data_IF_375916126665
#
_entry.id   IF_375916126665
#
_cell.length_a   1.000
_cell.length_b   1.000
_cell.length_c   1.000
_cell.angle_alpha   90.00
_cell.angle_beta   90.00
_cell.angle_gamma   90.00
#
_symmetry.space_group_name_H-M   'P 1'
#
loop_
_entity.id
_entity.type
_entity.pdbx_description
1 polymer ?
#
# COMPACT_ATOMS: atom_id res chain seq x y z
N UNK A 1 40.85 21.00 20.04
CA UNK A 1 39.88 21.57 19.70
C UNK A 1 38.55 20.59 20.03
N UNK A 2 38.18 19.34 20.51
CA UNK A 2 36.65 19.24 20.45
C UNK A 2 35.75 19.74 21.47
N UNK A 3 36.83 20.14 22.73
CA UNK A 3 36.31 20.74 23.88
C UNK A 3 35.94 22.54 23.64
N UNK A 4 36.13 22.59 22.81
CA UNK A 4 36.15 24.31 22.29
C UNK A 4 34.76 24.53 21.33
N UNK A 5 34.41 23.06 20.61
CA UNK A 5 33.50 23.46 19.50
C UNK A 5 32.22 23.05 20.81
N UNK A 6 32.39 22.38 21.79
CA UNK A 6 31.41 22.05 22.53
C UNK A 6 30.55 23.57 23.87
N UNK A 7 31.90 24.31 24.02
CA UNK A 7 31.35 25.51 24.60
C UNK A 7 30.90 26.71 23.47
N UNK A 8 31.08 26.58 22.21
CA UNK A 8 30.50 27.48 21.82
C UNK A 8 29.27 27.01 21.03
N UNK A 9 28.77 25.72 21.12
CA UNK A 9 27.41 25.32 20.72
C UNK A 9 26.59 25.62 21.85
N UNK A 10 26.94 25.58 23.27
CA UNK A 10 26.36 25.75 24.57
C UNK A 10 25.88 27.67 24.73
N UNK A 11 26.65 28.81 24.10
CA UNK A 11 26.78 29.87 24.36
C UNK A 11 25.08 30.25 22.77
N UNK A 12 25.35 29.32 22.06
CA UNK A 12 24.38 29.92 21.35
C UNK A 12 22.78 29.48 21.26
N UNK A 13 22.44 28.24 22.48
CA UNK A 13 21.07 28.06 22.86
C UNK A 13 20.78 29.01 23.91
N UNK A 14 21.64 29.67 24.54
CA UNK A 14 21.15 30.91 25.82
C UNK A 14 20.65 32.29 24.67
N UNK A 15 20.89 32.87 23.90
CA UNK A 15 20.46 33.65 23.38
C UNK A 15 19.22 33.71 22.75
N UNK A 16 18.70 32.64 22.52
CA UNK A 16 16.94 32.62 21.76
C UNK A 16 16.19 32.69 22.68
N UNK A 17 15.78 33.40 24.24
CA UNK A 17 14.74 33.04 25.34
C UNK A 17 14.59 34.41 25.55
N UNK A 18 14.51 35.09 25.44
CA UNK A 18 14.53 37.06 25.59
C UNK A 18 14.15 37.68 24.32
N UNK A 19 12.94 37.60 23.30
CA UNK A 19 11.70 38.51 22.97
C UNK A 19 10.47 37.99 22.78
N UNK A 20 9.89 37.93 23.72
CA UNK A 20 8.29 37.99 23.49
C UNK A 20 7.84 38.49 24.67
N UNK A 21 7.68 39.54 24.90
CA UNK A 21 6.62 40.25 26.52
C UNK A 21 6.38 41.55 25.72
N UNK A 22 5.35 42.15 25.30
CA UNK A 22 4.45 43.47 25.06
C UNK A 22 3.17 43.23 25.03
N UNK A 23 2.62 43.41 25.78
CA UNK A 23 1.47 44.38 26.23
C UNK A 23 0.11 44.01 25.62
N UNK A 24 -0.88 43.60 26.24
CA UNK A 24 -2.44 43.77 26.21
C UNK A 24 -2.93 45.14 26.36
N UNK A 25 -3.52 45.64 26.19
CA UNK A 25 -4.62 47.12 26.50
C UNK A 25 -5.79 46.75 26.28
N UNK A 26 -6.56 46.88 27.24
CA UNK A 26 -8.18 46.54 27.55
C UNK A 26 -9.53 47.17 26.47
N UNK A 27 -10.41 46.50 26.26
CA UNK A 27 -11.65 46.80 25.39
C UNK A 27 -12.65 47.39 26.30
N UNK A 28 -13.11 48.45 25.98
CA UNK A 28 -14.24 49.36 26.55
C UNK A 28 -15.49 48.81 26.42
N UNK A 29 -16.50 48.81 27.55
CA UNK A 29 -17.80 48.92 27.60
C UNK A 29 -18.33 49.90 27.25
N UNK A 30 -19.57 49.53 25.85
CA UNK A 30 -21.02 50.45 25.84
C UNK A 30 -22.24 49.49 25.71
N UNK A 31 -22.90 49.68 26.54
CA UNK A 31 -23.75 50.18 27.10
C UNK A 31 -25.60 49.85 26.26
N UNK A 32 -25.93 48.79 26.76
CA UNK A 32 -27.75 48.28 26.89
C UNK A 32 -29.00 50.01 26.46
N UNK A 33 -29.66 50.03 25.75
CA UNK A 33 -30.65 50.22 25.91
C UNK A 33 -31.95 49.31 24.84
N UNK A 34 -32.94 49.31 25.73
CA UNK A 34 -34.44 48.71 26.05
C UNK A 34 -34.85 49.90 25.54
N UNK A 35 -36.24 49.52 24.94
CA UNK A 35 -37.51 49.97 24.48
C UNK A 35 -38.65 48.85 24.01
N UNK A 36 -39.35 48.58 24.74
CA UNK A 36 -40.74 48.45 24.78
C UNK A 36 -41.93 48.45 23.60
N UNK A 37 -42.32 46.78 23.30
CA UNK A 37 -43.64 46.56 22.73
C UNK A 37 -44.78 47.92 22.83
N UNK A 38 -45.89 48.20 22.36
CA UNK A 38 -46.81 46.71 22.16
C UNK A 38 -47.75 46.79 21.12
N UNK A 39 -48.64 44.95 21.19
CA UNK A 39 -49.82 44.91 20.72
C UNK A 39 -50.22 45.42 18.87
N UNK A 40 -50.89 44.12 19.01
CA UNK A 40 -52.07 43.22 18.01
C UNK A 40 -52.88 44.14 17.00
N UNK A 41 -52.82 42.90 15.64
CA UNK A 41 -54.03 42.54 15.07
C UNK A 41 -53.99 41.37 14.49
N UNK A 42 -54.43 40.50 14.57
CA UNK A 42 -55.53 39.81 13.73
C UNK A 42 -55.52 38.96 12.50
N UNK A 43 -55.13 37.66 12.25
CA UNK A 43 -55.75 36.86 11.22
C UNK A 43 -56.21 37.02 9.64
N UNK A 44 -56.14 36.51 8.75
CA UNK A 44 -56.45 35.40 8.79
C UNK A 44 -55.16 33.84 7.83
N UNK A 45 -56.13 32.64 8.31
CA UNK A 45 -55.50 31.30 7.83
C UNK A 45 -55.32 31.41 6.00
N UNK A 46 -54.08 30.51 6.12
CA UNK A 46 -54.33 30.03 4.29
C UNK A 46 -53.38 29.19 4.78
N UNK A 47 -53.67 27.81 4.51
CA UNK A 47 -53.15 26.65 4.31
C UNK A 47 -51.93 26.42 3.55
N UNK A 48 -50.62 25.91 4.60
CA UNK A 48 -49.35 25.61 4.18
C UNK A 48 -49.64 24.15 3.49
N UNK A 49 -48.74 23.82 2.27
CA UNK A 49 -48.67 22.76 2.44
C UNK A 49 -47.49 22.07 3.53
N UNK A 50 -47.79 20.52 3.27
CA UNK A 50 -46.86 19.52 4.26
C UNK A 50 -45.57 19.53 3.95
N UNK A 51 -44.87 19.95 4.79
CA UNK A 51 -43.26 19.48 5.06
C UNK A 51 -43.12 18.48 5.19
N UNK A 52 -42.61 17.58 4.53
CA UNK A 52 -41.83 16.41 5.16
C UNK A 52 -41.00 16.76 5.73
N UNK A 53 -41.31 15.47 6.82
CA UNK A 53 -40.38 15.43 8.07
C UNK A 53 -39.26 14.86 7.36
N UNK A 54 -38.08 15.39 6.87
CA UNK A 54 -36.78 14.84 7.13
C UNK A 54 -36.60 14.64 7.81
N UNK A 55 -36.52 12.90 8.57
CA UNK A 55 -36.19 12.27 9.58
C UNK A 55 -34.62 11.96 9.25
N UNK A 56 -34.26 13.23 10.44
CA UNK A 56 -32.76 13.35 10.74
C UNK A 56 -32.62 12.23 11.80
N UNK A 57 -31.75 10.91 11.00
CA UNK A 57 -31.20 9.50 11.90
C UNK A 57 -30.51 10.67 12.89
N UNK A 58 -30.67 9.96 13.78
CA UNK A 58 -30.13 10.36 15.59
C UNK A 58 -28.68 10.54 14.53
N UNK A 59 -27.80 11.77 15.51
CA UNK A 59 -26.41 11.72 15.34
C UNK A 59 -26.00 10.59 16.28
N UNK A 60 -25.27 9.91 15.46
CA UNK A 60 -24.73 9.26 16.77
C UNK A 60 -23.82 8.91 17.92
N UNK A 61 -22.98 10.73 17.51
CA UNK A 61 -22.17 11.01 18.74
C UNK A 61 -21.02 10.31 19.64
N UNK A 62 -20.90 10.44 20.53
CA UNK A 62 -19.72 9.89 21.06
C UNK A 62 -18.08 10.04 21.10
N UNK A 63 -17.45 9.57 21.31
CA UNK A 63 -15.82 9.83 21.15
C UNK A 63 -14.90 8.70 20.53
N UNK A 64 -14.25 8.55 19.35
CA UNK A 64 -13.24 7.17 19.15
C UNK A 64 -12.00 7.62 19.30
N UNK A 65 -11.03 6.48 19.12
CA UNK A 65 -9.32 6.68 19.10
C UNK A 65 -9.45 5.98 17.76
N UNK A 66 -8.46 6.76 16.80
CA UNK A 66 -8.40 6.61 15.57
C UNK A 66 -6.53 6.23 15.41
N UNK A 67 -6.19 5.35 15.33
CA UNK A 67 -4.86 4.71 14.97
C UNK A 67 -3.71 4.76 13.78
N UNK A 68 -3.22 5.86 13.22
CA UNK A 68 -2.93 5.63 12.04
C UNK A 68 -1.38 5.64 12.01
N UNK A 69 -1.04 4.28 11.25
CA UNK A 69 0.11 3.65 12.05
C UNK A 69 1.60 4.58 11.15
N UNK A 70 1.22 4.68 9.57
CA UNK A 70 2.71 5.62 9.41
C UNK A 70 2.22 6.09 7.86
N UNK A 71 1.90 7.50 7.91
CA UNK A 71 1.54 8.49 6.62
C UNK A 71 2.64 9.42 6.25
N UNK A 72 2.66 9.50 4.76
CA UNK A 72 3.64 10.95 4.48
C UNK A 72 3.16 11.94 4.89
N UNK A 73 3.50 13.19 5.40
CA UNK A 73 2.91 14.55 5.33
C UNK A 73 1.54 14.45 4.64
N UNK A 74 1.91 14.21 3.29
CA UNK A 74 0.43 14.50 2.11
C UNK A 74 -0.47 13.63 2.42
N UNK A 75 -0.36 12.84 3.05
CA UNK A 75 -1.36 11.48 3.44
C UNK A 75 -1.68 11.86 4.77
N UNK A 76 -1.37 11.94 5.71
CA UNK A 76 -1.56 12.56 7.11
C UNK A 76 -2.36 13.63 6.40
N UNK A 77 -2.00 14.86 5.80
CA UNK A 77 -3.08 16.15 6.08
C UNK A 77 -4.32 16.11 5.22
N UNK A 78 -4.65 14.93 4.27
CA UNK A 78 -5.63 14.59 4.06
C UNK A 78 -6.74 13.72 4.41
N UNK A 79 -5.97 12.77 5.38
CA UNK A 79 -6.76 11.79 6.46
C UNK A 79 -7.34 12.85 7.33
N UNK A 80 -6.49 14.08 7.82
CA UNK A 80 -6.97 14.71 9.29
C UNK A 80 -7.94 15.75 8.35
N UNK A 81 -8.00 16.23 6.87
CA UNK A 81 -9.39 16.37 6.70
C UNK A 81 -10.66 15.77 6.52
N UNK A 82 -10.14 14.23 6.03
CA UNK A 82 -11.34 13.23 5.80
C UNK A 82 -11.73 13.35 7.61
N UNK A 83 -10.89 13.01 8.82
CA UNK A 83 -11.57 12.55 9.55
C UNK A 83 -12.73 14.50 10.11
N UNK A 84 -11.87 15.75 9.93
CA UNK A 84 -12.75 16.30 10.25
C UNK A 84 -13.85 16.94 9.83
N UNK A 85 -14.03 16.35 8.49
CA UNK A 85 -15.15 16.69 7.88
C UNK A 85 -16.35 15.47 8.25
N UNK A 86 -15.51 14.36 8.75
CA UNK A 86 -16.64 13.18 9.19
C UNK A 86 -17.40 13.66 10.37
N UNK A 87 -16.18 14.03 11.21
CA UNK A 87 -16.35 15.17 12.80
C UNK A 87 -18.03 15.94 12.77
N UNK A 88 -17.48 16.76 11.67
CA UNK A 88 -18.31 18.22 11.64
C UNK A 88 -19.86 17.47 10.93
N UNK A 89 -20.00 16.73 10.13
CA UNK A 89 -21.06 15.79 9.77
C UNK A 89 -21.91 15.14 10.16
N UNK A 90 -21.09 13.99 11.26
CA UNK A 90 -21.66 13.04 11.83
C UNK A 90 -22.03 13.27 13.88
N UNK A 91 -21.27 14.56 14.70
CA UNK A 91 -20.85 15.46 15.55
C UNK A 91 -20.18 14.08 16.52
N UNK A 92 -19.55 12.78 16.02
CA UNK A 92 -18.70 11.64 16.17
C UNK A 92 -17.08 12.71 16.74
N UNK A 93 -16.57 12.31 18.04
CA UNK A 93 -15.06 13.32 17.88
C UNK A 93 -14.40 11.95 17.71
N UNK A 94 -12.98 12.43 17.07
CA UNK A 94 -12.00 11.57 16.84
C UNK A 94 -10.60 12.17 17.52
N UNK A 95 -10.14 11.12 18.46
CA UNK A 95 -8.86 11.62 18.80
C UNK A 95 -7.47 10.72 17.78
N UNK A 96 -7.48 11.48 16.85
CA UNK A 96 -6.30 11.09 16.11
C UNK A 96 -5.23 10.64 16.53
N UNK A 97 -4.50 9.58 16.80
CA UNK A 97 -3.12 9.56 16.55
C UNK A 97 -2.30 9.00 15.51
N UNK A 98 -1.44 9.47 15.11
CA UNK A 98 -0.28 9.10 14.55
C UNK A 98 0.97 9.10 14.63
N UNK A 99 1.67 7.83 15.04
CA UNK A 99 2.91 7.50 16.01
C UNK A 99 3.41 8.11 15.41
N UNK A 100 3.92 8.02 13.60
CA UNK A 100 5.07 8.17 12.75
C UNK A 100 5.51 6.53 12.93
N UNK A 101 6.93 6.48 12.52
CA UNK A 101 7.81 5.41 12.24
C UNK A 101 7.39 4.27 13.64
N UNK A 102 7.27 4.32 14.82
CA UNK A 102 7.09 3.68 15.96
C UNK A 102 5.96 2.93 15.89
N UNK A 103 4.93 3.29 15.04
CA UNK A 103 3.37 2.60 14.92
C UNK A 103 3.64 1.24 15.11
N UNK A 104 3.66 0.20 14.76
CA UNK A 104 3.95 -1.26 14.49
C UNK A 104 3.82 -1.14 16.05
N UNK A 105 5.55 -0.62 16.28
CA UNK A 105 6.08 -1.62 17.54
C UNK A 105 4.58 -0.62 18.55
N UNK A 106 3.91 0.28 18.67
CA UNK A 106 3.36 0.58 19.80
C UNK A 106 2.02 -0.67 19.41
N UNK A 107 1.69 -0.77 18.31
CA UNK A 107 0.24 -1.53 18.11
C UNK A 107 0.80 -2.92 18.38
N UNK A 108 1.86 -3.63 18.59
CA UNK A 108 2.33 -4.61 18.89
C UNK A 108 2.14 -5.05 20.81
N UNK A 109 2.65 -3.29 21.29
CA UNK A 109 2.50 -3.16 22.95
C UNK A 109 1.25 -2.86 23.63
N UNK A 110 0.43 -2.20 22.60
CA UNK A 110 -1.13 -2.39 22.92
C UNK A 110 -1.79 -3.43 22.73
N UNK A 111 -1.52 -4.31 21.79
CA UNK A 111 -1.97 -5.99 21.66
C UNK A 111 -1.65 -6.27 22.73
N UNK A 112 -0.42 -6.84 23.51
CA UNK A 112 -0.11 -7.35 24.38
C UNK A 112 -0.90 -7.27 25.35
N UNK A 113 -1.31 -5.74 25.86
CA UNK A 113 -1.83 -5.08 27.09
C UNK A 113 -3.34 -5.20 26.82
N UNK A 114 -3.90 -5.50 25.88
CA UNK A 114 -4.89 -5.75 25.46
C UNK A 114 -5.69 -4.31 25.52
N UNK A 115 -5.55 -3.33 25.06
CA UNK A 115 -5.74 -1.54 25.21
C UNK A 115 -5.51 -1.08 23.72
N UNK A 116 -5.74 -1.87 22.77
CA UNK A 116 -6.11 -0.97 21.09
C UNK A 116 -6.73 0.21 21.46
N UNK A 117 -6.86 0.91 20.39
CA UNK A 117 -7.63 1.77 19.56
C UNK A 117 -8.55 1.03 19.06
N UNK A 118 -10.22 2.19 19.44
CA UNK A 118 -10.93 1.63 18.74
C UNK A 118 -11.49 1.40 17.15
N UNK A 119 -10.65 2.55 16.49
CA UNK A 119 -10.42 2.08 15.12
C UNK A 119 -8.94 2.18 15.02
N UNK A 120 -8.38 1.20 14.52
CA UNK A 120 -6.61 1.15 13.55
C UNK A 120 -6.44 0.77 12.55
N UNK A 121 -5.00 1.62 11.47
CA UNK A 121 -5.40 0.98 11.15
C UNK A 121 -4.12 -0.29 11.11
N UNK A 122 -4.50 -1.24 9.77
CA UNK A 122 -4.21 -2.61 9.51
C UNK A 122 -3.72 -2.81 8.25
N UNK A 123 -3.23 -4.25 8.28
CA UNK A 123 -3.06 -4.69 7.24
C UNK A 123 -3.43 -5.45 6.39
N UNK A 124 -3.68 -6.51 4.97
CA UNK A 124 -4.22 -7.59 4.78
C UNK A 124 -3.23 -8.69 5.07
N UNK A 125 -1.88 -8.43 4.59
CA UNK A 125 -1.04 -9.61 5.09
C UNK A 125 -0.50 -9.62 6.47
N UNK A 126 -1.27 -8.80 7.75
CA UNK A 126 -1.43 -9.41 9.07
C UNK A 126 -2.52 -9.71 9.40
N UNK A 127 -3.04 -10.27 8.69
CA UNK A 127 -4.90 -10.57 9.18
C UNK A 127 -4.55 -11.77 10.24
N UNK A 128 -3.98 -12.92 9.74
CA UNK A 128 -3.83 -14.60 11.06
C UNK A 128 -3.03 -13.36 12.22
N UNK A 129 -2.68 -12.56 12.09
CA UNK A 129 -1.96 -11.56 13.09
C UNK A 129 -3.33 -11.13 13.98
N UNK A 130 -3.60 -10.48 13.20
CA UNK A 130 -4.29 -9.09 13.83
C UNK A 130 -6.24 -9.16 14.09
N UNK A 131 -6.97 -10.38 13.27
CA UNK A 131 -7.97 -10.76 12.82
C UNK A 131 -8.46 -11.59 14.50
N UNK A 132 -7.38 -11.73 15.31
CA UNK A 132 -8.17 -11.86 16.62
C UNK A 132 -8.70 -10.34 17.34
N UNK A 133 -8.09 -9.89 17.04
CA UNK A 133 -8.32 -8.09 18.04
C UNK A 133 -9.81 -7.67 17.33
N UNK A 134 -9.71 -8.11 16.02
CA UNK A 134 -10.82 -7.23 15.31
C UNK A 134 -12.12 -7.54 14.92
N UNK A 135 -13.39 -6.95 14.23
CA UNK A 135 -14.45 -7.02 14.41
C UNK A 135 -14.85 -7.89 12.91
N UNK A 136 -15.48 -8.85 12.69
CA UNK A 136 -15.78 -9.13 11.35
C UNK A 136 -16.69 -7.75 10.49
N UNK A 137 -16.21 -7.71 9.55
CA UNK A 137 -16.95 -6.61 8.15
C UNK A 137 -18.24 -7.09 7.39
N UNK A 138 -18.54 -7.99 7.78
CA UNK A 138 -19.50 -8.81 6.21
C UNK A 138 -20.70 -8.13 6.64
N UNK A 139 -21.45 -7.93 7.38
CA UNK A 139 -22.15 -7.61 7.25
C UNK A 139 -22.50 -6.04 7.34
N UNK A 140 -21.77 -5.02 7.26
CA UNK A 140 -21.30 -4.10 7.20
C UNK A 140 -22.40 -3.11 5.46
N UNK A 141 -22.95 -2.14 5.91
CA UNK A 141 -23.82 -2.03 4.85
C UNK A 141 -23.40 -1.56 3.11
N UNK A 142 -21.62 -1.10 3.46
CA UNK A 142 -20.68 -0.69 2.86
C UNK A 142 -20.03 -2.16 2.20
N UNK A 143 -20.04 -3.34 2.69
CA UNK A 143 -19.19 -4.37 2.53
C UNK A 143 -19.36 -4.68 1.21
N UNK A 144 -20.69 -4.57 0.53
CA UNK A 144 -20.68 -5.20 -1.31
C UNK A 144 -20.45 -4.11 -1.88
N UNK A 145 -19.70 -2.68 -1.64
CA UNK A 145 -19.28 -1.68 -2.74
C UNK A 145 -17.93 -1.87 -3.04
N UNK A 146 -17.72 -3.28 -2.11
CA UNK A 146 -16.01 -2.90 -2.39
C UNK A 146 -15.76 -4.11 -3.52
N UNK A 147 -14.13 -4.00 -3.79
CA UNK A 147 -13.61 -4.64 -4.20
C UNK A 147 -13.36 -6.35 -3.77
N UNK A 148 -14.21 -6.79 -3.15
CA UNK A 148 -14.51 -7.97 -2.97
C UNK A 148 -13.25 -9.23 -3.00
N UNK A 149 -13.98 -9.22 -4.76
CA UNK A 149 -12.75 -10.12 -5.30
C UNK A 149 -11.32 -9.68 -5.69
N UNK A 150 -11.19 -8.93 -6.08
CA UNK A 150 -9.59 -8.71 -5.77
C UNK A 150 -8.78 -9.04 -4.40
N UNK A 151 -10.15 -8.13 -3.51
CA UNK A 151 -9.47 -8.60 -2.10
C UNK A 151 -9.10 -9.51 -1.12
N UNK A 152 -10.04 -10.62 -2.09
CA UNK A 152 -10.28 -11.25 -1.09
C UNK A 152 -8.98 -12.52 -0.49
N UNK A 153 -7.75 -13.08 -1.35
CA UNK A 153 -6.97 -13.28 -1.38
C UNK A 153 -6.41 -12.70 -0.07
N UNK A 154 -6.18 -11.60 0.01
CA UNK A 154 -5.16 -10.65 0.82
C UNK A 154 -5.99 -10.50 2.05
N UNK A 155 -7.39 -10.24 1.90
CA UNK A 155 -7.99 -9.45 3.63
C UNK A 155 -9.13 -10.75 3.58
N UNK A 156 -9.39 -11.70 3.19
CA UNK A 156 -10.16 -12.48 3.76
C UNK A 156 -9.42 -14.07 4.48
N UNK A 157 -10.14 -14.38 5.67
CA UNK A 157 -9.58 -15.88 6.52
C UNK A 157 -10.59 -16.93 5.59
N UNK A 158 -9.59 -17.89 5.85
CA UNK A 158 -10.33 -19.31 5.20
C UNK A 158 -11.51 -19.89 5.29
N UNK A 159 -12.55 -18.68 5.84
CA UNK A 159 -14.21 -18.73 5.75
C UNK A 159 -15.14 -17.89 5.12
N UNK A 160 -13.79 -16.86 4.57
CA UNK A 160 -14.25 -15.69 3.60
C UNK A 160 -14.63 -14.70 4.95
N UNK A 161 -13.90 -14.70 5.82
CA UNK A 161 -14.14 -13.45 6.99
C UNK A 161 -13.26 -12.11 6.85
N UNK A 162 -13.73 -11.25 6.52
CA UNK A 162 -13.15 -9.74 6.36
C UNK A 162 -13.06 -8.93 7.41
N UNK A 163 -12.25 -8.55 8.07
CA UNK A 163 -11.76 -7.94 9.42
C UNK A 163 -11.32 -6.32 9.22
N UNK A 164 -11.26 -5.86 8.08
CA UNK A 164 -10.85 -4.34 7.72
C UNK A 164 -11.84 -3.88 6.19
N UNK A 165 -11.81 -2.69 6.75
CA UNK A 165 -12.11 -2.07 5.23
C UNK A 165 -11.05 -1.58 4.53
N UNK A 166 -10.51 -2.15 3.47
CA UNK A 166 -9.78 -1.89 2.55
C UNK A 166 -10.16 -0.44 1.63
N UNK A 167 -9.44 0.98 1.76
CA UNK A 167 -9.60 2.08 0.73
C UNK A 167 -9.04 1.86 -0.28
N UNK A 168 -8.28 1.12 -0.58
CA UNK A 168 -7.30 1.69 -1.95
C UNK A 168 -6.74 -0.23 -1.90
N UNK A 169 -6.10 -0.37 -3.04
CA UNK A 169 -5.50 -1.70 -3.07
C UNK A 169 -4.15 -1.43 -4.35
N UNK A 170 -2.91 -1.81 -4.33
CA UNK A 170 -1.93 -2.08 -4.81
C UNK A 170 -1.18 -3.40 -5.99
N UNK A 171 -1.61 -2.86 -6.74
CA UNK A 171 -1.44 -4.05 -7.91
C UNK A 171 -0.15 -3.98 -8.36
N UNK A 172 0.40 -5.32 -8.11
CA UNK A 172 2.04 -5.32 -8.91
C UNK A 172 2.22 -6.46 -9.89
N UNK A 173 2.48 -5.92 -11.36
CA UNK A 173 2.67 -6.58 -12.56
C UNK A 173 4.26 -6.20 -12.84
N UNK A 174 4.37 -6.52 -14.49
CA UNK A 174 5.59 -6.34 -15.31
C UNK A 174 4.79 -4.62 -16.01
N UNK A 175 5.60 -3.72 -15.26
CA UNK A 175 5.07 -2.52 -16.05
C UNK A 175 6.54 -2.00 -16.69
N UNK A 176 5.54 -1.46 -18.19
CA UNK A 176 6.21 -1.31 -19.37
C UNK A 176 6.27 0.69 -20.12
N UNK A 177 7.41 0.76 -20.44
CA UNK A 177 7.52 1.75 -21.78
C UNK A 177 7.24 1.02 -22.84
N UNK A 178 6.35 1.07 -23.51
CA UNK A 178 5.84 1.06 -24.83
C UNK A 178 6.87 1.33 -25.56
N UNK A 179 7.03 3.06 -25.40
CA UNK A 179 8.05 3.42 -26.68
C UNK A 179 9.30 2.55 -26.53
N UNK A 180 10.18 2.10 -26.09
CA UNK A 180 11.12 1.43 -25.54
C UNK A 180 10.62 0.21 -26.03
N UNK A 181 9.53 -0.51 -25.94
CA UNK A 181 9.28 -2.13 -26.66
C UNK A 181 9.80 -1.45 -28.24
N UNK A 182 8.83 -0.53 -28.51
CA UNK A 182 7.89 -0.41 -29.64
C UNK A 182 9.91 -0.52 -30.79
N UNK A 183 10.57 0.43 -30.11
CA UNK A 183 11.66 0.60 -30.65
C UNK A 183 12.44 -0.89 -30.79
N UNK A 184 12.27 -1.29 -29.69
CA UNK A 184 13.30 -3.34 -30.01
C UNK A 184 12.45 -3.68 -30.71
N UNK A 185 10.98 -3.53 -31.14
CA UNK A 185 10.16 -4.38 -32.14
C UNK A 185 10.03 -5.35 -30.99
N UNK A 186 9.72 -5.69 -29.84
CA UNK A 186 9.17 -6.14 -28.61
C UNK A 186 7.11 -5.89 -28.78
N UNK A 187 6.06 -6.70 -29.23
CA UNK A 187 5.12 -6.62 -28.33
C UNK A 187 4.65 -6.90 -27.19
N UNK A 188 4.85 -6.33 -25.83
CA UNK A 188 3.86 -6.53 -24.67
C UNK A 188 2.88 -7.90 -25.11
N UNK A 189 1.72 -7.90 -25.59
CA UNK A 189 0.97 -8.83 -25.61
C UNK A 189 1.54 -10.46 -26.32
N UNK A 190 2.60 -10.54 -26.22
CA UNK A 190 3.64 -11.41 -26.83
C UNK A 190 4.41 -12.48 -25.52
N UNK A 191 4.33 -11.72 -24.09
CA UNK A 191 4.97 -11.99 -23.30
C UNK A 191 3.90 -12.54 -22.39
N UNK A 192 4.11 -13.87 -22.27
CA UNK A 192 3.24 -14.76 -21.22
C UNK A 192 4.30 -15.56 -20.02
N UNK A 193 4.71 -15.84 -20.61
CA UNK A 193 6.23 -16.98 -19.94
C UNK A 193 7.92 -15.82 -19.26
N UNK A 194 8.06 -16.57 -19.21
CA UNK A 194 9.26 -16.16 -18.47
C UNK A 194 10.32 -15.83 -19.54
N UNK A 195 10.36 -17.39 -20.54
CA UNK A 195 10.93 -17.60 -21.88
C UNK A 195 10.54 -16.50 -22.83
N UNK A 196 9.63 -16.10 -22.77
CA UNK A 196 8.91 -15.03 -24.03
C UNK A 196 9.46 -13.37 -23.71
N UNK A 197 9.50 -13.70 -21.73
CA UNK A 197 10.11 -12.19 -21.35
C UNK A 197 12.10 -12.23 -21.13
N UNK A 198 12.13 -13.53 -21.57
CA UNK A 198 14.16 -13.53 -21.03
C UNK A 198 14.36 -12.82 -23.33
N UNK A 199 13.20 -13.35 -24.31
CA UNK A 199 13.33 -13.20 -25.76
C UNK A 199 13.19 -11.91 -25.56
N UNK A 200 12.21 -11.15 -25.15
CA UNK A 200 12.18 -9.50 -25.09
C UNK A 200 13.53 -8.86 -25.21
N UNK A 201 14.05 -9.43 -23.58
CA UNK A 201 15.08 -9.05 -22.93
C UNK A 201 16.24 -8.55 -23.94
N UNK A 202 16.56 -9.79 -24.78
CA UNK A 202 17.39 -10.08 -25.45
C UNK A 202 17.41 -9.02 -27.13
N UNK A 203 16.16 -9.02 -27.48
CA UNK A 203 15.94 -7.49 -28.69
C UNK A 203 16.07 -6.43 -27.56
N UNK A 204 15.69 -6.02 -26.37
CA UNK A 204 16.10 -4.81 -25.93
C UNK A 204 17.12 -4.27 -25.91
N UNK A 205 18.33 -5.20 -24.96
CA UNK A 205 20.14 -5.31 -25.08
C UNK A 205 20.35 -5.06 -26.41
N UNK A 206 19.97 -5.53 -27.67
CA UNK A 206 20.59 -5.40 -28.88
C UNK A 206 19.81 -4.01 -29.20
N UNK A 207 19.06 -3.35 -28.97
CA UNK A 207 18.40 -1.98 -29.60
C UNK A 207 18.99 -1.24 -28.17
N UNK A 208 20.19 -1.64 -27.71
CA UNK A 208 20.52 -0.54 -26.47
C UNK A 208 19.90 0.17 -25.62
N UNK A 209 18.84 -0.61 -25.10
CA UNK A 209 17.69 -0.22 -23.90
C UNK A 209 18.00 -1.30 -22.62
N UNK A 210 17.94 -0.63 -21.78
CA UNK A 210 18.05 -1.65 -20.13
C UNK A 210 16.54 -2.42 -20.19
N UNK A 211 16.48 -3.71 -20.29
CA UNK A 211 15.62 -4.34 -20.22
C UNK A 211 14.76 -4.17 -18.68
N UNK A 212 15.27 -4.29 -17.40
CA UNK A 212 14.47 -3.72 -16.26
C UNK A 212 15.65 -3.12 -15.62
N UNK A 213 14.92 -2.20 -15.04
CA UNK A 213 15.11 -1.04 -14.24
C UNK A 213 14.42 -1.52 -12.65
N UNK A 214 16.18 -1.40 -11.67
CA UNK A 214 15.51 -2.03 -10.41
C UNK A 214 16.32 -0.65 -9.40
N UNK A 215 15.72 0.09 -8.43
CA UNK A 215 16.34 0.67 -7.66
C UNK A 215 16.16 0.11 -6.45
N UNK A 216 17.82 -0.62 -6.03
CA UNK A 216 17.99 -1.64 -5.30
C UNK A 216 18.77 -0.98 -3.91
N UNK A 217 19.37 -0.32 -4.30
CA UNK A 217 19.49 0.93 -3.00
C UNK A 217 18.49 1.20 -1.95
N UNK A 218 16.79 0.98 -2.27
CA UNK A 218 16.13 0.42 -1.37
C UNK A 218 15.91 -1.34 -1.49
N UNK A 219 16.16 -1.45 -0.47
CA UNK A 219 15.75 -2.79 0.00
C UNK A 219 14.80 -3.86 -0.59
N UNK A 220 13.34 -3.04 0.09
CA UNK A 220 12.22 -3.29 -0.36
C UNK A 220 11.92 -3.55 -1.85
N UNK A 221 12.17 -2.85 -2.72
CA UNK A 221 12.65 -3.20 -4.27
C UNK A 221 13.35 -4.29 -4.55
N UNK A 222 14.10 -4.95 -3.76
CA UNK A 222 14.71 -6.39 -3.92
C UNK A 222 13.75 -7.35 -3.71
N UNK A 223 13.30 -7.02 -2.23
CA UNK A 223 12.46 -8.26 -1.78
C UNK A 223 11.37 -8.22 -2.40
N UNK A 224 10.74 -6.94 -3.32
CA UNK A 224 9.75 -6.87 -3.87
C UNK A 224 9.62 -7.82 -5.21
N UNK A 225 11.09 -7.70 -5.96
CA UNK A 225 11.24 -8.52 -7.06
C UNK A 225 11.30 -9.68 -6.78
N UNK A 226 11.65 -10.26 -5.91
CA UNK A 226 11.54 -11.66 -5.37
C UNK A 226 10.44 -12.10 -4.94
N UNK A 227 9.64 -11.37 -4.07
CA UNK A 227 8.16 -11.92 -3.73
C UNK A 227 7.43 -11.82 -4.70
N UNK A 228 7.55 -11.11 -6.21
CA UNK A 228 6.90 -10.95 -7.43
C UNK A 228 7.29 -12.29 -8.36
N UNK A 229 8.61 -12.91 -8.11
CA UNK A 229 9.06 -13.38 -9.65
C UNK A 229 9.09 -14.80 -9.22
N UNK A 230 9.18 -15.33 -7.73
CA UNK A 230 9.34 -16.25 -6.75
C UNK A 230 7.82 -17.50 -6.85
N UNK A 231 6.68 -16.44 -6.69
CA UNK A 231 5.70 -17.32 -7.00
C UNK A 231 5.28 -17.98 -8.06
N UNK A 232 5.65 -17.73 -9.06
CA UNK A 232 5.33 -17.80 -10.59
C UNK A 232 6.39 -19.39 -10.51
N UNK A 233 7.19 -19.36 -9.76
CA UNK A 233 7.65 -20.95 -9.75
C UNK A 233 7.28 -21.77 -9.03
N UNK A 234 6.73 -21.29 -7.85
CA UNK A 234 6.69 -22.47 -6.73
C UNK A 234 5.35 -22.51 -6.27
N UNK A 235 4.48 -21.65 -6.39
CA UNK A 235 3.01 -21.34 -5.40
C UNK A 235 2.04 -20.82 -6.32
N UNK A 236 2.02 -20.62 -7.45
CA UNK A 236 1.15 -19.87 -7.98
C UNK A 236 0.11 -21.40 -8.86
N UNK A 237 -1.30 -21.06 -9.53
CA UNK A 237 -1.64 -22.10 -9.58
C UNK A 237 -1.15 -22.15 -11.27
N UNK A 238 -0.70 -23.90 -11.54
CA UNK A 238 0.20 -24.14 -12.77
C UNK A 238 1.75 -23.36 -12.70
N UNK A 239 2.17 -23.15 -11.61
CA UNK A 239 3.59 -22.56 -11.51
C UNK A 239 4.41 -23.65 -12.00
N UNK A 240 5.90 -23.93 -12.22
CA UNK A 240 6.21 -25.21 -12.27
C UNK A 240 6.65 -26.20 -11.01
N UNK A 241 6.31 -25.77 -10.14
CA UNK A 241 6.42 -26.36 -8.70
C UNK A 241 5.20 -25.76 -8.14
N UNK A 242 4.67 -26.80 -7.10
CA UNK A 242 3.54 -26.55 -5.83
C UNK A 242 4.13 -27.03 -4.84
N UNK A 243 5.13 -25.83 -4.57
CA UNK A 243 5.54 -26.17 -3.06
C UNK A 243 4.91 -24.93 -1.76
N UNK A 244 3.70 -24.72 -1.65
CA UNK A 244 2.94 -23.45 -0.96
C UNK A 244 3.18 -24.35 0.61
N UNK A 245 2.66 -25.70 0.86
CA UNK A 245 2.84 -26.40 1.93
C UNK A 245 3.99 -26.87 2.54
N UNK A 246 5.21 -26.82 1.48
CA UNK A 246 6.31 -26.93 1.80
C UNK A 246 7.02 -25.96 3.06
N UNK A 247 6.42 -24.52 2.31
CA UNK A 247 6.72 -23.53 2.84
C UNK A 247 6.15 -22.62 3.74
N UNK A 248 5.16 -22.98 4.41
CA UNK A 248 4.34 -23.12 5.62
C UNK A 248 4.66 -24.19 7.02
N UNK A 249 5.30 -24.98 6.01
CA UNK A 249 5.75 -26.23 7.50
C UNK A 249 6.67 -26.30 7.68
N UNK A 250 7.53 -25.70 7.32
CA UNK A 250 9.07 -25.37 7.23
C UNK A 250 10.09 -26.66 6.09
N UNK A 251 9.88 -26.85 5.65
CA UNK A 251 10.12 -28.40 4.71
C UNK A 251 10.51 -28.14 3.48
N UNK A 252 10.77 -26.69 3.31
CA UNK A 252 10.90 -26.45 1.98
C UNK A 252 12.32 -26.65 1.39
N UNK A 253 12.79 -27.55 0.58
CA UNK A 253 14.37 -27.23 -0.19
C UNK A 253 14.56 -26.21 -0.75
N UNK A 254 15.12 -25.17 0.34
CA UNK A 254 15.74 -24.28 -0.76
C UNK A 254 17.32 -24.69 -1.25
N UNK A 255 17.95 -25.54 -0.74
CA UNK A 255 19.40 -26.13 -1.97
C UNK A 255 18.33 -26.13 -3.22
N UNK A 256 18.04 -27.19 -3.75
CA UNK A 256 17.55 -27.22 -4.83
C UNK A 256 16.35 -26.26 -5.62
N UNK A 257 15.16 -25.87 -5.12
CA UNK A 257 14.51 -24.67 -5.56
C UNK A 257 14.78 -23.29 -5.28
N UNK A 258 15.13 -22.78 -4.42
CA UNK A 258 16.00 -21.36 -4.47
C UNK A 258 16.81 -20.84 -5.23
N UNK A 259 18.13 -22.08 -5.45
CA UNK A 259 19.48 -22.33 -6.08
C UNK A 259 18.69 -22.27 -7.09
N UNK A 260 17.82 -22.84 -7.78
CA UNK A 260 17.04 -22.71 -9.31
C UNK A 260 16.74 -21.19 -9.33
N UNK A 261 16.01 -20.64 -8.57
CA UNK A 261 15.51 -19.45 -9.03
C UNK A 261 16.56 -18.25 -8.95
N UNK A 262 17.43 -18.05 -8.10
CA UNK A 262 18.67 -17.48 -8.11
C UNK A 262 19.54 -17.73 -9.10
N UNK A 263 19.95 -18.94 -9.55
CA UNK A 263 20.82 -18.93 -10.70
C UNK A 263 20.02 -18.34 -11.88
N UNK A 264 18.34 -18.57 -12.20
CA UNK A 264 17.53 -17.92 -13.43
C UNK A 264 17.53 -16.27 -13.31
N UNK A 265 17.91 -15.60 -12.12
CA UNK A 265 17.95 -14.09 -11.60
C UNK A 265 19.50 -13.95 -11.80
N UNK A 266 20.28 -14.55 -11.25
CA UNK A 266 21.40 -14.61 -11.73
C UNK A 266 21.89 -13.80 -13.48
N UNK A 267 21.29 -14.87 -13.95
CA UNK A 267 21.47 -14.87 -15.45
C UNK A 267 21.21 -13.50 -16.14
N UNK A 268 19.73 -12.82 -15.54
CA UNK A 268 19.84 -11.28 -15.97
C UNK A 268 20.37 -10.38 -15.41
N UNK A 269 21.65 -10.56 -14.01
CA UNK A 269 22.73 -9.85 -14.59
C UNK A 269 23.45 -9.85 -15.46
N UNK A 270 24.29 -11.17 -15.52
CA UNK A 270 25.12 -11.94 -16.27
C UNK A 270 24.96 -11.38 -18.17
N UNK A 271 23.55 -11.35 -18.46
CA UNK A 271 22.92 -10.62 -19.87
C UNK A 271 22.91 -9.22 -20.08
N UNK A 272 23.06 -8.53 -18.89
CA UNK A 272 22.83 -7.13 -18.87
C UNK A 272 21.26 -6.90 -18.75
N UNK A 273 20.44 -7.60 -18.26
CA UNK A 273 19.02 -7.20 -18.26
C UNK A 273 18.71 -6.30 -17.53
N UNK A 274 19.55 -6.09 -16.21
CA UNK A 274 19.23 -5.16 -14.99
C UNK A 274 20.40 -4.27 -15.28
N UNK A 275 20.25 -3.23 -14.77
CA UNK A 275 20.86 -1.68 -14.90
C UNK A 275 22.12 -1.84 -13.84
N UNK A 276 22.92 -1.69 -14.52
CA UNK A 276 24.68 -1.61 -13.81
C UNK A 276 24.23 -1.67 -12.36
N UNK A 277 23.82 -0.49 -12.11
CA UNK A 277 24.04 0.46 -10.78
C UNK A 277 23.33 0.07 -10.10
N UNK A 278 22.58 -1.11 -9.95
CA UNK A 278 20.76 -1.51 -9.47
C UNK A 278 21.24 -1.67 -7.87
N UNK A 279 22.18 -1.83 -7.28
CA UNK A 279 22.50 -1.44 -5.73
C UNK A 279 22.54 -0.70 -5.46
N UNK A 280 23.13 0.98 -5.96
CA UNK A 280 23.44 2.18 -5.61
C UNK A 280 22.25 3.03 -5.96
N UNK A 281 21.10 2.64 -7.47
CA UNK A 281 20.33 3.73 -7.95
C UNK A 281 19.26 3.44 -6.81
N UNK A 282 18.30 4.28 -6.22
CA UNK A 282 17.27 4.56 -5.58
C UNK A 282 16.07 4.60 -6.53
N UNK A 283 14.60 4.59 -5.81
CA UNK A 283 13.28 4.13 -6.77
C UNK A 283 13.15 4.80 -7.50
N UNK A 284 13.60 6.54 -7.22
CA UNK A 284 13.22 7.93 -7.84
C UNK A 284 13.88 7.88 -9.43
N UNK A 285 15.21 7.34 -9.37
CA UNK A 285 16.20 6.69 -10.78
C UNK A 285 15.69 5.50 -11.52
N UNK A 286 15.36 4.55 -10.75
CA UNK A 286 14.78 3.70 -11.45
C UNK A 286 13.19 4.23 -12.20
N UNK A 287 12.67 4.56 -11.53
CA UNK A 287 11.38 5.21 -12.06
C UNK A 287 11.38 6.68 -13.30
N UNK A 288 12.48 7.19 -13.48
CA UNK A 288 13.25 8.33 -14.45
C UNK A 288 13.62 7.20 -15.47
N UNK A 289 14.30 6.13 -15.59
CA UNK A 289 14.64 5.60 -16.51
C UNK A 289 13.38 5.35 -17.00
N UNK A 290 12.43 4.57 -16.50
CA UNK A 290 11.92 3.38 -17.11
C UNK A 290 10.36 4.65 -17.65
N UNK A 291 10.35 5.82 -17.56
CA UNK A 291 9.98 7.25 -17.99
C UNK A 291 9.97 7.54 -19.05
N UNK A 292 11.27 7.55 -19.62
CA UNK A 292 12.31 7.95 -20.37
C UNK A 292 12.51 7.07 -20.98
N UNK A 293 11.97 6.09 -21.14
CA UNK A 293 12.34 4.92 -22.14
C UNK A 293 14.21 4.36 -22.34
N UNK A 294 14.52 4.40 -21.45
CA UNK A 294 16.01 4.18 -21.12
C UNK A 294 16.17 2.76 -20.36
N UNK A 295 14.87 2.46 -19.68
CA UNK A 295 15.08 1.12 -19.63
C UNK A 295 12.72 0.76 -19.97
N UNK A 296 13.17 -0.41 -20.27
CA UNK A 296 12.28 -1.32 -20.77
C UNK A 296 10.90 -1.22 -19.07
N UNK A 297 11.02 -1.96 -18.60
CA UNK A 297 10.53 -2.71 -17.47
C UNK A 297 10.82 -2.55 -16.55
N UNK A 298 9.77 -2.30 -15.24
CA UNK A 298 9.68 -2.74 -14.21
C UNK A 298 8.85 -3.76 -13.42
N UNK A 299 9.68 -4.59 -12.37
CA UNK A 299 8.55 -5.42 -11.45
C UNK A 299 8.36 -4.41 -10.35
N UNK A 300 6.78 -3.96 -10.43
CA UNK A 300 6.77 -3.21 -9.48
C UNK A 300 5.24 -2.71 -9.14
N UNK A 301 4.54 -2.12 -8.09
CA UNK A 301 3.24 -1.77 -7.78
C UNK A 301 2.49 -0.75 -9.15
N UNK A 302 1.73 -0.77 -9.86
CA UNK A 302 1.21 0.40 -10.61
C UNK A 302 1.59 1.92 -10.41
N UNK A 303 1.40 1.89 -8.82
CA UNK A 303 1.83 3.06 -9.00
C UNK A 303 2.93 3.62 -9.38
N UNK A 304 4.22 3.46 -9.46
CA UNK A 304 5.40 3.79 -10.22
C UNK A 304 4.81 3.83 -11.65
N UNK A 305 3.60 3.92 -12.22
CA UNK A 305 3.31 4.44 -14.08
C UNK A 305 3.13 5.77 -13.47
N UNK A 306 2.20 6.22 -13.02
CA UNK A 306 1.61 7.35 -12.17
C UNK A 306 2.64 8.44 -11.59
N UNK A 307 4.13 7.32 -11.08
CA UNK A 307 5.15 8.61 -10.45
C UNK A 307 6.04 9.04 -11.37
N UNK A 308 6.02 7.86 -12.31
CA UNK A 308 7.05 7.71 -13.55
C UNK A 308 6.53 8.91 -14.48
N UNK A 309 5.24 8.96 -14.69
CA UNK A 309 4.65 9.71 -15.88
C UNK A 309 4.66 11.39 -14.65
N UNK A 310 5.10 11.47 -13.73
CA UNK A 310 5.27 13.23 -13.12
C UNK A 310 6.70 13.53 -13.54
N UNK A 311 7.42 12.85 -14.20
CA UNK A 311 8.58 13.02 -14.73
C UNK A 311 8.45 13.01 -16.12
N UNK A 312 7.90 11.94 -16.77
CA UNK A 312 7.86 11.96 -17.75
C UNK A 312 5.89 11.97 -18.46
N UNK A 313 5.42 13.27 -18.52
CA UNK A 313 4.25 13.14 -18.80
C UNK A 313 3.18 12.35 -19.78
N UNK A 314 4.64 12.34 -21.54
CA UNK A 314 3.71 12.06 -22.21
C UNK A 314 4.30 10.47 -22.88
N UNK A 315 5.21 10.26 -21.61
CA UNK A 315 5.44 8.60 -21.46
C UNK A 315 4.40 7.60 -21.50
N UNK A 316 4.16 7.16 -22.86
CA UNK A 316 3.19 5.85 -23.05
C UNK A 316 3.26 4.67 -22.64
N UNK A 317 2.78 4.28 -21.43
CA UNK A 317 3.13 3.22 -20.21
C UNK A 317 2.25 2.12 -20.55
N UNK A 318 2.18 0.87 -19.81
CA UNK A 318 1.29 0.24 -19.52
C UNK A 318 1.91 -1.42 -18.46
N UNK A 319 1.18 -1.94 -18.42
CA UNK A 319 1.17 -3.10 -17.31
C UNK A 319 0.60 -4.39 -17.90
N UNK A 320 1.74 -5.37 -17.65
CA UNK A 320 1.35 -6.59 -17.69
C UNK A 320 1.39 -7.48 -16.15
N UNK A 321 0.47 -8.64 -16.16
CA UNK A 321 0.67 -9.40 -15.38
C UNK A 321 1.82 -10.47 -15.61
N UNK A 322 2.25 -10.34 -14.09
CA UNK A 322 3.64 -11.49 -13.70
C UNK A 322 4.04 -12.83 -15.36
N UNK A 323 4.43 -12.53 -16.07
CA UNK A 323 4.94 -13.76 -16.61
C UNK A 323 4.98 -15.35 -15.69
N UNK A 324 4.21 -16.89 -16.64
CA UNK A 324 4.25 -17.91 -15.79
C UNK A 324 5.26 -18.63 -15.96
N UNK A 325 6.00 -19.51 -15.02
CA UNK A 325 6.93 -20.37 -15.38
C UNK A 325 6.69 -21.52 -16.37
N UNK A 326 5.19 -21.44 -16.56
CA UNK A 326 5.24 -22.91 -17.13
C UNK A 326 3.93 -22.51 -17.65
N UNK A 327 2.69 -23.33 -18.08
CA UNK A 327 1.71 -23.38 -18.33
C UNK A 327 0.51 -22.50 -17.93
N UNK A 328 0.86 -22.33 -16.76
CA UNK A 328 -0.12 -21.50 -15.65
C UNK A 328 -0.53 -20.50 -16.36
N UNK A 329 -2.04 -19.13 -16.11
CA UNK A 329 -2.28 -18.14 -16.53
C UNK A 329 -1.21 -16.90 -15.77
N UNK A 330 -0.83 -16.28 -15.99
CA UNK A 330 -0.19 -15.24 -15.84
C UNK A 330 -1.10 -13.98 -14.62
N UNK A 331 -0.13 -13.77 -13.61
CA UNK A 331 -0.46 -13.39 -12.37
C UNK A 331 -0.08 -11.59 -11.61
N UNK A 332 -1.02 -10.99 -11.03
CA UNK A 332 -0.93 -10.31 -10.57
C UNK A 332 -0.51 -10.29 -9.23
N UNK A 333 0.95 -9.56 -8.30
CA UNK A 333 0.49 -9.66 -6.83
C UNK A 333 -0.48 -8.46 -6.72
N UNK A 334 -1.34 -8.37 -5.56
CA UNK A 334 -2.03 -8.04 -5.24
C UNK A 334 -1.89 -7.61 -3.41
N UNK A 335 -1.90 -6.61 -2.87
CA UNK A 335 -1.85 -6.16 -1.59
C UNK A 335 -2.88 -4.76 -1.03
N UNK A 336 -3.65 -4.81 -0.15
CA UNK A 336 -4.80 -3.72 0.63
C UNK A 336 -3.41 -2.89 0.31
N UNK A 337 -3.77 -1.48 -0.03
CA UNK A 337 -3.01 -0.80 0.63
C UNK A 337 -3.60 0.06 1.86
N UNK A 338 -4.11 1.22 2.23
CA UNK A 338 -4.30 2.00 3.29
C UNK A 338 -6.02 0.59 4.02
N UNK A 339 -6.07 -0.09 5.36
CA UNK A 339 -7.19 -0.69 5.34
C UNK A 339 -7.29 -0.42 6.81
N UNK A 340 -8.78 -0.36 7.82
CA UNK A 340 -9.27 0.13 8.46
C UNK A 340 -9.64 -1.10 9.33
N UNK A 341 -9.37 -1.17 10.68
CA UNK A 341 -10.21 -2.57 11.64
C UNK A 341 -10.89 -1.82 12.61
N UNK A 342 -11.79 -2.59 12.94
CA UNK A 342 -12.54 -1.86 14.63
C UNK A 342 -12.01 -3.04 15.24
N UNK A 343 -11.51 -2.72 16.81
CA UNK A 343 -11.27 -3.32 17.90
C UNK A 343 -12.46 -3.99 18.13
N UNK A 344 -12.68 -4.93 18.35
CA UNK A 344 -13.64 -6.22 18.78
C UNK A 344 -14.04 -5.99 20.27
N UNK A 345 -13.08 -5.31 20.87
CA UNK A 345 -13.53 -5.33 22.73
C UNK A 345 -13.69 -3.49 22.77
N UNK A 346 -14.00 -2.75 21.69
CA UNK A 346 -14.75 -1.40 21.53
C UNK A 346 -15.59 -0.61 21.72
N UNK A 347 -15.59 -0.08 23.14
CA UNK A 347 -17.28 0.54 23.68
C UNK A 347 -18.03 1.39 22.69
N UNK A 348 -17.68 1.59 21.77
CA UNK A 348 -18.16 2.97 21.35
C UNK A 348 -18.14 2.50 19.30
N UNK A 349 -18.78 1.12 19.53
CA UNK A 349 -19.08 0.29 18.02
C UNK A 349 -19.47 1.50 16.93
N UNK A 350 -20.78 1.93 17.49
CA UNK A 350 -21.82 2.39 16.71
C UNK A 350 -20.84 3.78 15.89
N UNK A 351 -19.74 4.32 16.77
CA UNK A 351 -19.31 5.36 16.48
C UNK A 351 -18.34 4.64 15.17
N UNK A 352 -17.64 3.55 15.58
CA UNK A 352 -16.35 3.14 14.65
C UNK A 352 -17.12 2.54 13.40
N UNK A 353 -18.29 2.17 13.41
CA UNK A 353 -19.29 1.61 12.20
C UNK A 353 -19.38 3.16 11.63
N UNK A 354 -19.65 3.89 11.95
CA UNK A 354 -20.14 5.22 11.07
C UNK A 354 -18.77 5.97 10.51
N UNK A 355 -17.63 5.64 10.95
CA UNK A 355 -16.56 6.01 10.94
C UNK A 355 -16.36 5.54 9.14
N UNK A 356 -16.44 3.77 9.68
CA UNK A 356 -15.72 3.10 8.58
C UNK A 356 -16.82 3.11 6.94
N UNK A 357 -18.03 3.46 7.63
CA UNK A 357 -19.58 4.04 6.32
C UNK A 357 -18.69 5.05 5.54
N UNK A 358 -18.01 6.04 6.32
CA UNK A 358 -18.03 7.09 5.71
C UNK A 358 -16.33 7.41 5.06
N UNK A 359 -15.85 6.42 5.34
CA UNK A 359 -14.71 6.12 4.53
C UNK A 359 -14.85 5.19 3.67
N UNK A 360 -15.97 4.52 3.72
CA UNK A 360 -16.28 3.57 2.33
C UNK A 360 -17.22 4.38 1.36
N UNK A 361 -17.37 5.43 1.62
CA UNK A 361 -18.12 6.49 0.13
C UNK A 361 -17.29 6.72 -1.02
N UNK A 362 -18.00 6.54 -2.30
CA UNK A 362 -17.10 6.97 -3.37
C UNK A 362 -16.10 8.18 -3.13
N UNK A 363 -16.85 9.51 -2.83
CA UNK A 363 -15.85 10.90 -2.74
C UNK A 363 -15.01 10.88 -1.84
N UNK A 364 -15.36 9.82 -0.76
CA UNK A 364 -13.89 10.03 -0.02
C UNK A 364 -12.36 8.77 -0.25
N UNK A 365 -13.25 7.72 -0.68
CA UNK A 365 -12.31 6.83 -1.34
C UNK A 365 -11.46 7.65 -2.98
N UNK A 366 -12.13 8.29 -3.10
CA UNK A 366 -11.71 9.57 -4.98
C UNK A 366 -10.76 10.14 -3.92
N UNK A 367 -10.95 11.28 -2.70
CA UNK A 367 -10.03 12.09 -2.39
C UNK A 367 -8.54 11.35 -1.85
N UNK A 368 -8.91 9.85 -1.10
CA UNK A 368 -7.73 9.48 -0.23
C UNK A 368 -6.96 8.55 -2.07
N UNK A 369 -7.20 7.66 -2.65
CA UNK A 369 -6.86 7.55 -4.23
C UNK A 369 -6.25 8.96 -4.75
N UNK A 370 -6.34 9.98 -4.77
CA UNK A 370 -5.60 11.42 -5.28
C UNK A 370 -4.63 11.65 -4.33
N UNK A 371 -4.50 11.14 -3.06
CA UNK A 371 -3.35 11.60 -2.58
C UNK A 371 -2.10 9.89 -2.24
N UNK A 372 -2.90 9.21 -2.01
CA UNK A 372 -1.99 7.63 -2.18
C UNK A 372 -1.75 7.20 -3.44
N UNK A 373 -2.46 7.57 -4.31
CA UNK A 373 -2.01 7.06 -5.86
C UNK A 373 -1.96 5.91 -6.20
N UNK A 374 -2.85 4.99 -5.22
CA UNK A 374 -3.36 3.42 -5.13
C UNK A 374 -4.79 3.59 -6.04
N UNK A 375 -5.09 2.28 -6.25
CA UNK A 375 -5.63 2.04 -7.10
C UNK A 375 -7.19 1.71 -6.34
N UNK A 376 -8.24 2.54 -6.28
CA UNK A 376 -9.78 2.78 -5.10
C UNK A 376 -10.07 0.79 -5.39
N UNK A 377 -10.49 0.76 -3.85
CA UNK A 377 -11.50 -0.32 -3.62
C UNK A 377 -12.73 -0.05 -4.06
N UNK A 378 -13.21 0.73 -3.19
CA UNK A 378 -14.66 1.35 -3.24
C UNK A 378 -15.48 1.49 -4.80
N UNK A 379 -16.37 0.80 -4.90
CA UNK A 379 -17.34 1.02 -6.08
C UNK A 379 -18.02 2.24 -6.45
N UNK A 380 -17.20 3.41 -7.65
CA UNK A 380 -17.74 4.31 -8.12
C UNK A 380 -16.37 5.52 -7.43
N UNK A 381 -15.41 5.02 -6.60
CA UNK A 381 -14.53 5.99 -6.54
C UNK A 381 -13.90 6.16 -7.70
N UNK A 382 -13.19 7.43 -7.79
CA UNK A 382 -12.31 7.93 -9.12
C UNK A 382 -11.13 7.42 -8.78
N UNK A 383 -10.02 7.01 -9.76
CA UNK A 383 -8.79 6.56 -9.08
C UNK A 383 -8.04 8.02 -9.80
N UNK A 384 -7.00 8.42 -8.49
CA UNK A 384 -6.33 9.49 -8.93
C UNK A 384 -5.12 9.26 -10.54
N UNK A 385 -5.11 8.57 -11.37
CA UNK A 385 -4.51 8.58 -12.72
C UNK A 385 -5.38 7.38 -13.05
N UNK A 386 -6.49 8.36 -13.98
CA UNK A 386 -7.31 7.67 -14.72
C UNK A 386 -5.92 6.61 -15.87
N UNK A 387 -5.44 6.96 -16.26
CA UNK A 387 -3.97 6.43 -16.67
C UNK A 387 -3.72 5.03 -16.72
N UNK A 388 -3.32 5.09 -15.29
CA UNK A 388 -2.84 4.16 -14.49
C UNK A 388 -4.03 2.70 -14.89
N UNK A 389 -5.09 3.37 -14.20
CA UNK A 389 -6.35 2.41 -13.99
C UNK A 389 -7.02 1.95 -15.44
N UNK A 390 -6.44 2.72 -16.32
CA UNK A 390 -6.31 1.98 -17.63
C UNK A 390 -5.77 1.07 -18.29
N UNK A 391 -4.42 1.43 -17.82
CA UNK A 391 -2.84 0.35 -18.23
C UNK A 391 -3.22 -1.48 -17.91
N UNK A 392 -4.00 -1.08 -16.64
CA UNK A 392 -4.50 -2.36 -15.81
C UNK A 392 -5.60 -3.08 -16.33
N UNK A 393 -7.15 -2.33 -16.82
CA UNK A 393 -7.83 -2.58 -17.02
C UNK A 393 -7.39 -3.26 -18.61
N UNK A 394 -6.83 -2.54 -19.52
CA UNK A 394 -6.59 -3.41 -20.78
C UNK A 394 -5.72 -4.40 -20.15
N UNK A 395 -4.85 -4.33 -19.80
CA UNK A 395 -4.13 -5.69 -19.02
C UNK A 395 -4.70 -6.87 -18.84
N UNK A 396 -5.27 -6.56 -18.05
CA UNK A 396 -6.96 -8.27 -17.68
C UNK A 396 -7.50 -8.45 -19.04
N UNK A 397 -7.84 -7.20 -20.13
CA UNK A 397 -9.08 -7.47 -20.92
C UNK A 397 -7.46 -8.52 -22.11
N UNK A 398 -6.68 -8.00 -21.99
CA UNK A 398 -5.67 -8.75 -23.29
C UNK A 398 -5.56 -9.79 -22.35
N UNK A 399 -5.22 -10.41 -21.46
CA UNK A 399 -5.88 -12.21 -21.21
C UNK A 399 -7.33 -12.46 -21.31
N UNK A 400 -8.07 -12.09 -21.86
CA UNK A 400 -9.47 -12.64 -21.73
C UNK A 400 -9.64 -12.85 -20.07
N UNK A 401 -9.48 -11.99 -19.21
CA UNK A 401 -10.15 -12.15 -17.84
C UNK A 401 -9.39 -13.45 -17.37
N UNK A 402 -8.48 -13.79 -17.97
CA UNK A 402 -7.86 -15.10 -17.37
C UNK A 402 -6.48 -14.92 -16.41
N UNK A 403 -6.89 -13.65 -15.41
CA UNK A 403 -5.26 -13.73 -14.74
C UNK A 403 -5.07 -14.13 -13.05
N UNK A 404 -4.37 -14.52 -12.88
CA UNK A 404 -4.28 -14.76 -11.23
C UNK A 404 -4.71 -13.45 -10.37
N UNK A 405 -4.74 -13.82 -9.53
CA UNK A 405 -4.64 -12.63 -7.89
C UNK A 405 -4.33 -13.39 -7.10
N UNK A 406 -2.68 -13.12 -6.49
CA UNK A 406 -2.47 -13.84 -5.43
C UNK A 406 -1.77 -12.18 -4.76
N UNK A 407 -1.30 -12.61 -2.79
CA UNK A 407 -0.87 -11.96 -2.32
C UNK A 407 0.75 -11.72 -2.34
N UNK A 408 1.12 -10.72 -1.36
CA UNK A 408 2.63 -11.06 -1.56
C UNK A 408 3.36 -12.57 -0.91
N UNK A 409 4.36 -12.92 -1.87
CA UNK A 409 4.80 -13.83 -1.25
C UNK A 409 5.13 -14.27 0.08
N UNK A 410 5.95 -13.07 0.48
CA UNK A 410 6.15 -13.25 2.49
C UNK A 410 5.40 -13.10 2.90
N UNK A 411 4.00 -13.18 2.96
CA UNK A 411 3.05 -12.51 3.58
C UNK A 411 2.25 -14.05 3.79
N UNK A 412 2.16 -14.68 3.00
CA UNK A 412 1.16 -16.24 2.94
C UNK A 412 2.13 -17.50 2.95
N UNK A 413 3.23 -17.38 2.66
CA UNK A 413 4.15 -18.90 2.71
C UNK A 413 5.51 -18.31 3.82
N UNK A 414 5.89 -17.16 4.18
CA UNK A 414 6.96 -16.81 4.80
C UNK A 414 6.83 -16.69 6.83
N UNK A 415 7.60 -16.83 7.13
CA UNK A 415 7.57 -16.63 8.76
C UNK A 415 7.40 -14.87 8.59
N UNK A 416 7.00 -14.29 9.92
CA UNK A 416 7.36 -12.84 9.86
C UNK A 416 8.62 -12.40 9.82
N UNK A 417 9.16 -11.37 9.22
CA UNK A 417 10.51 -11.04 9.54
C UNK A 417 11.22 -11.14 8.41
N UNK A 418 10.74 -11.93 6.84
CA UNK A 418 11.34 -12.41 5.84
C UNK A 418 11.43 -11.17 4.57
N UNK A 419 10.97 -10.25 4.90
CA UNK A 419 10.89 -9.16 3.93
C UNK A 419 12.21 -8.55 3.82
N UNK A 420 13.64 -8.18 4.50
CA UNK A 420 14.44 -7.55 4.71
C UNK A 420 15.29 -8.59 4.69
N UNK A 421 15.15 -10.04 4.90
CA UNK A 421 16.19 -11.32 4.98
C UNK A 421 16.35 -11.49 3.43
N UNK A 422 14.92 -11.45 2.44
CA UNK A 422 14.47 -11.35 0.98
C UNK A 422 15.31 -10.23 0.66
N UNK A 423 15.61 -8.66 0.88
CA UNK A 423 16.22 -7.96 0.57
C UNK A 423 17.95 -8.07 0.11
N UNK A 424 18.35 -8.64 1.51
CA UNK A 424 19.66 -8.71 1.75
C UNK A 424 20.02 -10.27 0.96
N UNK A 425 19.47 -11.07 0.70
CA UNK A 425 19.44 -12.09 0.23
C UNK A 425 19.77 -11.58 -1.68
N UNK A 426 18.84 -11.33 -1.93
CA UNK A 426 18.96 -10.63 -3.20
C UNK A 426 20.03 -9.62 -3.53
N UNK A 427 20.56 -8.87 -2.79
CA UNK A 427 21.38 -7.67 -2.49
C UNK A 427 22.47 -8.84 -3.01
N UNK A 428 23.22 -9.99 -2.19
CA UNK A 428 23.89 -10.62 -1.95
C UNK A 428 23.90 -11.48 -3.61
N UNK A 429 23.04 -12.04 -3.74
CA UNK A 429 22.70 -12.58 -5.51
C UNK A 429 23.02 -11.25 -6.34
N UNK A 430 23.05 -9.85 -6.54
CA UNK A 430 23.14 -9.00 -7.46
C UNK A 430 24.53 -8.90 -7.00
N UNK A 431 25.08 -8.91 -6.18
CA UNK A 431 26.77 -8.81 -5.90
C UNK A 431 27.65 -9.48 -6.21
N UNK A 432 27.08 -10.98 -6.24
CA UNK A 432 28.14 -11.88 -7.01
C UNK A 432 26.93 -12.90 -7.89
N UNK A 433 26.85 -12.58 -8.76
CA UNK A 433 26.06 -13.08 -9.55
C UNK A 433 26.88 -14.64 -10.18
N UNK A 434 27.75 -14.70 -10.17
CA UNK A 434 28.16 -15.98 -10.73
C UNK A 434 28.14 -17.07 -9.60
N UNK A 435 28.28 -16.77 -8.25
CA UNK A 435 28.01 -17.74 -6.92
C UNK A 435 26.56 -17.28 -5.97
N UNK A 436 25.48 -17.94 -6.24
CA UNK A 436 23.97 -18.02 -5.12
C UNK A 436 24.43 -18.68 -4.40
N UNK A 437 25.50 -19.58 -3.92
CA UNK A 437 25.38 -20.12 -2.74
C UNK A 437 25.26 -19.61 -1.25
N UNK A 438 26.30 -18.80 -0.74
CA UNK A 438 25.78 -17.66 -0.03
C UNK A 438 24.35 -16.87 -0.04
N UNK A 439 23.85 -16.32 -0.68
CA UNK A 439 22.52 -15.57 -0.95
C UNK A 439 21.12 -16.71 -0.57
N UNK A 440 21.70 -17.97 -0.73
CA UNK A 440 20.67 -19.01 -0.91
C UNK A 440 20.80 -19.54 0.84
N UNK A 441 21.82 -19.29 1.07
CA UNK A 441 22.20 -20.29 2.44
C UNK A 441 21.86 -19.08 3.57
N UNK A 442 21.97 -17.49 3.50
CA UNK A 442 21.85 -16.38 3.94
C UNK A 442 19.83 -16.79 3.84
N UNK A 443 19.26 -17.45 2.76
CA UNK A 443 17.53 -16.96 2.85
C UNK A 443 17.25 -18.09 3.59
N UNK A 444 18.00 -18.99 3.39
CA UNK A 444 17.44 -20.56 4.03
C UNK A 444 17.38 -20.62 5.60
N UNK A 445 18.49 -20.64 6.31
CA UNK A 445 19.32 -20.63 7.39
C UNK A 445 18.35 -19.05 8.46
N UNK A 446 18.36 -17.91 7.75
CA UNK A 446 17.18 -17.04 8.40
C UNK A 446 15.77 -17.53 8.22
N UNK A 447 15.27 -18.44 7.28
CA UNK A 447 13.74 -19.06 7.18
C UNK A 447 13.70 -19.62 8.08
N UNK A 448 14.86 -20.52 8.76
CA UNK A 448 14.99 -21.70 9.62
C UNK A 448 14.55 -21.47 10.89
N UNK A 449 15.13 -20.34 11.17
CA UNK A 449 15.52 -19.50 12.60
C UNK A 449 13.98 -18.86 12.67
N UNK A 450 13.67 -18.30 12.10
CA UNK A 450 12.35 -17.16 12.29
C UNK A 450 11.38 -18.33 12.55
N UNK A 451 11.05 -19.55 11.62
CA UNK A 451 9.99 -20.47 11.49
C UNK A 451 10.24 -21.11 12.59
N UNK A 452 11.02 -21.86 13.60
CA UNK A 452 11.41 -22.37 14.12
C UNK A 452 10.82 -21.37 15.48
N UNK A 453 11.06 -20.24 15.45
CA UNK A 453 10.78 -19.03 16.70
C UNK A 453 9.09 -19.03 16.76
N UNK A 454 8.63 -18.86 15.68
CA UNK A 454 7.46 -19.12 15.51
C UNK A 454 6.27 -19.62 15.81
N UNK A 455 6.70 -21.21 15.06
CA UNK A 455 6.13 -22.40 15.32
C UNK A 455 6.58 -23.23 16.79
N UNK A 456 7.69 -22.76 17.28
CA UNK A 456 8.42 -24.06 18.45
C UNK A 456 7.75 -23.42 20.01
#
# INVERSE_FOLDING_TARGET
MKKILALILAALMVLTMVACAAKAEPAKEAEQTTTTEPAEETTPEETAPATEETTEEPAVGGTISVFATSYTDAKLEVFQEIINDFMAETGVQVDLITPGSEGEAQLKTMMASNSLPDVWMTHGWSLLRYSEYLKVVNDQPWFDSIDKDSLAGVMADENGNFYALGMSMSISGLIYNKDALDKAGVDPNSIRTWDDFDAACEKLVAAGITPLAIGGSVGGNLAGLLGSVAPTFWTDEGAKYDLGDSLKDGTFDFDTYATELYEYLATWMKKGYINEDVLTLDAAGAQQMLGSGEAAFMVRGTDNITVARQYYPDANMGVLPLPSSADGAPSFRVGEGDAWGVWKDTENEAACWALLDYLARPEVGSKWATVSGALPTVEGADAADVYTLNCYKQAVEDCNGKVQYDNLFDRKFFPSGMWGIMADSMSMMLSNPDDVTEAVEYLRDNYLELYAEQNG
#
